data_IF_498347094354
#
_entry.id   IF_498347094354
#
_cell.length_a   1.000
_cell.length_b   1.000
_cell.length_c   1.000
_cell.angle_alpha   90.00
_cell.angle_beta   90.00
_cell.angle_gamma   90.00
#
_symmetry.space_group_name_H-M   'P 1'
#
loop_
_entity.id
_entity.type
_entity.pdbx_description
1 polymer ?
#
# COMPACT_ATOMS: atom_id res chain seq x y z
N UNK A 1 -11.14 8.49 26.85
CA UNK A 1 -12.38 8.77 25.40
C UNK A 1 -11.51 9.29 24.41
N UNK A 2 -10.81 10.33 24.53
CA UNK A 2 -10.23 11.23 23.15
C UNK A 2 -9.43 10.15 22.03
N UNK A 3 -9.00 9.18 22.66
CA UNK A 3 -8.13 8.71 21.87
C UNK A 3 -9.00 7.21 20.76
N UNK A 4 -10.38 6.73 21.60
CA UNK A 4 -11.08 6.31 20.68
C UNK A 4 -12.14 6.88 19.65
N UNK A 5 -12.26 7.90 19.90
CA UNK A 5 -13.10 8.90 18.70
C UNK A 5 -11.96 9.33 18.02
N UNK A 6 -11.03 9.69 18.35
CA UNK A 6 -10.24 9.66 17.32
C UNK A 6 -9.45 8.55 16.13
N UNK A 7 -9.45 7.70 16.68
CA UNK A 7 -9.31 6.24 15.70
C UNK A 7 -10.30 5.78 15.27
N UNK A 8 -11.62 5.95 15.69
CA UNK A 8 -12.79 5.30 14.77
C UNK A 8 -13.09 6.76 13.66
N UNK A 9 -12.90 7.78 14.00
CA UNK A 9 -12.53 9.04 12.90
C UNK A 9 -11.63 8.67 11.84
N UNK A 10 -10.46 8.43 12.46
CA UNK A 10 -9.04 8.34 11.00
C UNK A 10 -9.89 6.81 10.61
N UNK A 11 -10.53 5.79 10.93
CA UNK A 11 -10.96 4.33 10.21
C UNK A 11 -12.22 4.53 9.40
N UNK A 12 -13.05 5.32 9.61
CA UNK A 12 -14.29 6.27 8.75
C UNK A 12 -13.39 7.15 7.37
N UNK A 13 -12.46 7.51 7.95
CA UNK A 13 -12.13 8.37 6.54
C UNK A 13 -11.39 7.87 5.64
N UNK A 14 -9.94 6.63 6.41
CA UNK A 14 -9.64 5.50 5.49
C UNK A 14 -10.86 5.17 4.73
N UNK A 15 -11.96 4.42 4.92
CA UNK A 15 -12.97 3.71 4.05
C UNK A 15 -13.48 5.05 2.94
N UNK A 16 -14.15 6.08 3.35
CA UNK A 16 -13.88 6.86 2.70
C UNK A 16 -12.93 7.48 1.17
N UNK A 17 -11.57 7.36 1.91
CA UNK A 17 -10.73 7.32 0.80
C UNK A 17 -9.54 5.88 -0.27
N UNK A 18 -10.07 4.85 0.74
CA UNK A 18 -9.88 3.53 -0.50
C UNK A 18 -10.87 3.62 -1.61
N UNK A 19 -11.82 4.24 -1.20
CA UNK A 19 -12.23 3.62 -3.10
C UNK A 19 -12.10 5.03 -4.44
N UNK A 20 -11.98 6.07 -3.88
CA UNK A 20 -11.05 6.93 -4.96
C UNK A 20 -9.90 6.60 -4.81
N UNK A 21 -8.63 5.98 -4.46
CA UNK A 21 -7.52 5.38 -4.94
C UNK A 21 -7.49 4.20 -5.50
N UNK A 22 -8.63 3.18 -5.08
CA UNK A 22 -8.69 2.27 -6.10
C UNK A 22 -9.30 2.46 -7.10
N UNK A 23 -10.00 3.53 -7.17
CA UNK A 23 -10.31 3.87 -8.96
C UNK A 23 -9.24 4.42 -9.68
N UNK A 24 -8.40 5.60 -9.47
CA UNK A 24 -7.05 5.72 -9.59
C UNK A 24 -6.10 4.58 -10.30
N UNK A 25 -5.97 3.79 -8.86
CA UNK A 25 -5.05 2.73 -9.39
C UNK A 25 -5.85 1.65 -10.56
N UNK A 26 -7.01 1.16 -10.75
CA UNK A 26 -8.00 0.70 -11.86
C UNK A 26 -7.44 1.34 -12.76
N UNK A 27 -7.93 2.65 -13.18
CA UNK A 27 -7.73 3.45 -14.52
C UNK A 27 -6.54 3.52 -14.85
N UNK A 28 -5.33 3.45 -13.89
CA UNK A 28 -3.88 3.97 -14.32
C UNK A 28 -3.86 2.65 -14.56
N UNK A 29 -4.07 1.14 -14.31
CA UNK A 29 -3.42 0.08 -14.82
C UNK A 29 -4.58 -0.16 -15.82
N UNK A 30 -5.79 0.03 -16.35
CA UNK A 30 -6.38 -0.16 -17.63
C UNK A 30 -5.60 0.65 -18.48
N UNK A 31 -5.24 1.72 -18.55
CA UNK A 31 -4.32 2.89 -19.39
C UNK A 31 -2.89 1.89 -19.76
N UNK A 32 -2.20 1.77 -18.78
CA UNK A 32 -1.30 1.09 -18.75
C UNK A 32 -1.01 -0.27 -19.12
N UNK A 33 -2.12 -1.32 -19.31
CA UNK A 33 -2.26 -2.40 -20.08
C UNK A 33 -2.93 -2.04 -21.23
N UNK A 34 -2.84 -0.96 -22.03
CA UNK A 34 -3.34 -0.58 -23.17
C UNK A 34 -4.82 -1.32 -23.50
N UNK A 35 -5.81 -1.72 -22.68
CA UNK A 35 -6.87 -1.70 -22.72
C UNK A 35 -7.87 -1.02 -23.94
N UNK A 36 -7.60 0.45 -23.27
CA UNK A 36 -8.17 1.72 -24.01
C UNK A 36 -7.79 2.16 -24.92
N UNK A 37 -6.50 1.45 -25.58
CA UNK A 37 -5.78 2.10 -26.75
C UNK A 37 -4.45 2.05 -26.40
N UNK A 38 -3.76 3.04 -27.73
CA UNK A 38 -1.85 2.69 -27.38
C UNK A 38 -1.90 4.71 -26.62
N UNK A 39 -1.16 4.55 -25.54
CA UNK A 39 -0.24 5.83 -25.11
C UNK A 39 0.89 6.25 -25.64
N UNK A 40 0.83 7.66 -25.87
CA UNK A 40 2.24 8.40 -26.56
C UNK A 40 3.44 7.93 -25.42
N UNK A 41 4.31 7.74 -25.68
CA UNK A 41 5.55 7.63 -24.43
C UNK A 41 5.28 8.66 -23.26
N UNK A 42 5.12 9.79 -23.71
CA UNK A 42 4.71 10.82 -22.49
C UNK A 42 3.66 10.24 -21.70
N UNK A 43 2.47 10.35 -21.89
CA UNK A 43 0.82 10.00 -21.73
C UNK A 43 1.64 8.73 -20.94
N UNK A 44 2.23 7.40 -21.45
CA UNK A 44 2.73 6.31 -20.50
C UNK A 44 3.68 6.95 -18.84
N UNK A 45 4.11 7.90 -19.39
CA UNK A 45 5.31 8.30 -18.21
C UNK A 45 3.98 9.16 -17.07
N UNK A 46 3.49 9.83 -17.69
CA UNK A 46 2.36 10.85 -16.98
C UNK A 46 1.18 10.21 -16.16
N UNK A 47 0.68 8.77 -16.69
CA UNK A 47 0.11 7.91 -16.11
C UNK A 47 0.77 6.83 -14.85
N UNK A 48 1.99 6.46 -15.29
CA UNK A 48 3.05 5.86 -14.32
C UNK A 48 2.89 6.61 -12.93
N UNK A 49 3.11 7.79 -13.17
CA UNK A 49 3.39 8.96 -12.33
C UNK A 49 1.78 8.82 -11.29
N UNK A 50 1.21 9.20 -11.69
CA UNK A 50 -0.22 9.13 -11.47
C UNK A 50 -0.39 7.89 -10.70
N UNK A 51 -0.34 6.98 -11.09
CA UNK A 51 -0.14 5.08 -10.53
C UNK A 51 0.65 4.93 -9.12
N UNK A 52 2.07 5.66 -9.21
CA UNK A 52 3.00 5.67 -8.13
C UNK A 52 2.39 6.54 -7.19
N UNK A 53 1.72 8.03 -7.49
CA UNK A 53 1.09 8.85 -6.18
C UNK A 53 -0.03 8.03 -5.70
N UNK A 54 -0.86 7.18 -6.48
CA UNK A 54 -1.69 6.66 -5.72
C UNK A 54 -1.37 5.75 -4.90
N UNK A 55 -0.70 4.58 -4.99
CA UNK A 55 -0.33 3.75 -4.32
C UNK A 55 0.83 4.48 -3.37
N UNK A 56 1.20 5.76 -3.24
CA UNK A 56 2.05 5.76 -2.12
C UNK A 56 1.13 7.15 -0.95
N UNK A 57 -0.21 7.64 -1.64
CA UNK A 57 -1.27 7.50 -0.87
C UNK A 57 -1.73 6.64 0.03
N UNK A 58 -2.35 5.48 -1.21
CA UNK A 58 -2.62 4.00 -0.39
C UNK A 58 -1.29 3.74 0.75
N UNK A 59 -0.25 3.83 0.50
CA UNK A 59 0.22 3.25 2.06
C UNK A 59 0.43 4.23 3.34
N UNK A 60 0.33 5.50 2.87
CA UNK A 60 0.08 6.37 4.11
C UNK A 60 -1.30 6.48 5.10
N UNK A 61 -2.34 6.09 4.10
CA UNK A 61 -3.55 5.41 4.44
C UNK A 61 -3.34 4.27 5.29
N UNK A 62 -2.48 3.31 5.19
CA UNK A 62 -2.53 2.11 5.86
C UNK A 62 -1.96 2.64 7.02
N UNK A 63 -1.06 3.21 6.62
CA UNK A 63 0.00 3.52 8.22
C UNK A 63 -0.67 4.80 9.12
N UNK A 64 -1.41 5.18 8.82
CA UNK A 64 -2.49 6.14 9.75
C UNK A 64 -3.52 5.35 10.61
N UNK A 65 -4.04 4.15 9.37
CA UNK A 65 -5.03 3.12 10.32
C UNK A 65 -4.02 2.18 11.42
N UNK A 66 -2.90 1.85 10.84
CA UNK A 66 -2.02 1.03 11.96
C UNK A 66 -1.79 2.13 13.31
N UNK A 67 -1.36 3.48 13.51
CA UNK A 67 -1.19 4.43 13.90
C UNK A 67 -2.32 4.65 14.85
N UNK A 68 -3.43 4.37 14.44
CA UNK A 68 -4.93 4.37 15.00
C UNK A 68 -5.59 3.15 15.70
N UNK A 69 -5.17 2.18 15.41
CA UNK A 69 -5.21 1.11 16.18
C UNK A 69 -3.96 0.71 17.42
N UNK A 70 -2.49 1.43 17.15
CA UNK A 70 -2.20 1.30 18.41
C UNK A 70 -2.36 2.86 19.63
N UNK A 71 -2.77 3.97 18.93
CA UNK A 71 -3.51 4.65 19.97
C UNK A 71 -4.69 3.96 20.54
N UNK A 72 -5.65 2.97 20.13
CA UNK A 72 -6.66 2.30 20.50
C UNK A 72 -6.73 1.46 21.79
N UNK A 73 -5.52 1.25 21.79
CA UNK A 73 -4.46 -0.10 21.98
C UNK A 73 -5.77 -1.56 21.82
N UNK A 74 -5.85 -1.61 20.31
CA UNK A 74 -6.31 -2.49 19.59
C UNK A 74 -5.38 -3.24 18.75
N UNK A 75 -4.00 -3.48 18.83
CA UNK A 75 -3.39 -3.80 18.54
C UNK A 75 -3.71 -5.44 19.02
N UNK A 76 -4.11 -6.30 18.33
CA UNK A 76 -4.20 -7.97 18.71
C UNK A 76 -2.68 -8.63 18.66
N UNK A 77 -2.15 -8.99 18.76
CA UNK A 77 -1.25 -10.21 18.76
C UNK A 77 -1.69 -11.13 18.61
N UNK A 78 -1.66 -11.61 17.30
CA UNK A 78 -1.58 -12.87 17.11
C UNK A 78 -0.78 -14.03 17.72
N UNK A 79 -0.32 -14.57 18.55
CA UNK A 79 0.76 -15.42 18.90
C UNK A 79 0.33 -16.82 18.82
N UNK A 80 1.74 -17.09 17.65
CA UNK A 80 1.54 -18.48 16.62
C UNK A 80 2.98 -19.04 16.40
N UNK A 81 3.06 -20.27 16.74
CA UNK A 81 4.12 -20.63 16.02
C UNK A 81 4.89 -20.76 14.46
N UNK A 82 6.01 -19.50 14.84
CA UNK A 82 6.59 -19.34 13.46
C UNK A 82 8.16 -19.89 13.15
N UNK A 83 7.94 -20.64 11.39
CA UNK A 83 9.29 -21.42 11.05
C UNK A 83 10.17 -20.34 11.10
N UNK A 84 10.82 -20.33 11.68
CA UNK A 84 12.21 -19.67 11.55
C UNK A 84 12.62 -19.75 9.98
N UNK A 85 12.68 -21.11 9.63
CA UNK A 85 13.17 -21.45 8.37
C UNK A 85 12.80 -20.39 7.02
N UNK A 86 11.60 -20.55 7.37
CA UNK A 86 10.52 -20.07 6.09
C UNK A 86 10.49 -18.78 6.34
N UNK A 87 10.57 -18.15 7.37
CA UNK A 87 10.61 -16.16 7.31
C UNK A 87 11.98 -15.69 6.73
N UNK A 88 13.12 -16.78 7.04
CA UNK A 88 14.11 -16.04 6.55
C UNK A 88 14.37 -16.17 4.93
N UNK A 89 13.46 -17.69 4.55
CA UNK A 89 13.90 -18.11 2.98
C UNK A 89 12.84 -17.09 2.32
N UNK A 90 11.90 -16.42 2.97
CA UNK A 90 10.81 -15.39 2.46
C UNK A 90 11.69 -13.64 2.57
N UNK A 91 12.34 -13.66 3.24
CA UNK A 91 13.25 -12.39 3.56
C UNK A 91 14.30 -12.38 2.47
N UNK A 92 15.20 -14.00 2.18
CA UNK A 92 16.06 -13.40 1.49
C UNK A 92 15.28 -13.50 0.14
N UNK A 93 14.40 -14.30 -0.28
CA UNK A 93 13.39 -14.04 -1.91
C UNK A 93 13.23 -12.58 -1.66
N UNK A 94 12.57 -11.63 -1.06
CA UNK A 94 12.55 -10.53 -1.05
C UNK A 94 13.72 -9.46 -1.23
N UNK A 95 14.90 -9.76 -0.71
CA UNK A 95 15.89 -9.22 -0.60
C UNK A 95 16.58 -9.14 -2.14
N UNK A 96 16.96 -10.49 -2.48
CA UNK A 96 17.30 -11.04 -3.73
C UNK A 96 17.60 -9.97 -4.64
N UNK A 97 16.38 -9.33 -4.87
CA UNK A 97 16.43 -7.90 -6.42
C UNK A 97 16.89 -7.21 -5.58
N UNK A 98 17.15 -6.81 -4.38
CA UNK A 98 17.99 -5.71 -4.28
C UNK A 98 19.53 -5.69 -3.66
N UNK A 99 19.69 -6.50 -4.15
CA UNK A 99 21.45 -7.14 -4.14
C UNK A 99 21.78 -6.67 -5.85
N UNK A 100 21.93 -5.39 -6.00
CA UNK A 100 22.46 -4.92 -7.19
C UNK A 100 23.78 -5.11 -7.40
N UNK A 101 24.88 -6.09 -8.24
CA UNK A 101 25.25 -6.48 -8.80
C UNK A 101 26.77 -5.74 -8.19
N UNK A 102 27.94 -6.43 -7.20
CA UNK A 102 28.81 -5.41 -7.09
C UNK A 102 29.84 -5.72 -8.55
N UNK A 103 29.93 -4.00 -8.91
CA UNK A 103 31.29 -4.44 -9.48
C UNK A 103 32.40 -4.15 -8.71
#
# INVERSE_FOLDING_TARGET
MLNKTRAQFISNLTHEFRTPINSILALSRILLDRIDGALTPEQEKQVSFIMKAAEDISNLVNDFLDLAKLEAGKIKINIGTVSIKELFSTLRGMMTPLVTNPD
#
